data_IF_351114446859
#
_entry.id   IF_351114446859
#
_cell.length_a   1.000
_cell.length_b   1.000
_cell.length_c   1.000
_cell.angle_alpha   90.00
_cell.angle_beta   90.00
_cell.angle_gamma   90.00
#
_symmetry.space_group_name_H-M   'P 1'
#
loop_
_entity.id
_entity.type
_entity.pdbx_description
1 polymer ?
#
# COMPACT_ATOMS: atom_id res chain seq x y z
N UNK A 1 -8.58 -22.25 26.65
CA UNK A 1 -7.45 -21.07 27.11
C UNK A 1 -8.17 -19.99 26.27
N UNK A 2 -8.23 -18.58 27.01
CA UNK A 2 -8.72 -17.51 26.93
C UNK A 2 -7.72 -17.09 25.36
N UNK A 3 -8.21 -16.91 24.39
CA UNK A 3 -7.58 -16.83 23.07
C UNK A 3 -7.41 -14.94 23.09
N UNK A 4 -6.14 -14.66 23.39
CA UNK A 4 -5.57 -13.49 23.88
C UNK A 4 -5.57 -13.02 22.35
N UNK A 5 -6.09 -13.48 21.17
CA UNK A 5 -5.41 -12.39 20.08
C UNK A 5 -6.44 -12.17 19.62
N UNK A 6 -6.64 -10.61 20.22
CA UNK A 6 -7.60 -9.76 19.29
C UNK A 6 -7.48 -8.87 17.86
N UNK A 7 -8.43 -8.63 17.11
CA UNK A 7 -8.46 -7.81 16.34
C UNK A 7 -9.51 -6.66 16.08
N UNK A 8 -9.12 -5.82 15.49
CA UNK A 8 -10.03 -4.48 15.88
C UNK A 8 -9.64 -3.94 14.10
N UNK A 9 -10.91 -3.11 14.18
CA UNK A 9 -10.81 -2.04 12.51
C UNK A 9 -11.05 -0.96 13.04
N UNK A 10 -10.09 -0.10 12.17
CA UNK A 10 -10.69 1.56 12.27
C UNK A 10 -11.83 1.38 11.00
N UNK A 11 -11.92 2.68 10.69
CA UNK A 11 -13.34 2.93 9.72
C UNK A 11 -12.57 2.80 8.17
N UNK A 12 -11.42 3.04 8.29
CA UNK A 12 -10.78 3.45 6.47
C UNK A 12 -10.65 2.25 5.87
N UNK A 13 -11.11 0.69 6.63
CA UNK A 13 -10.82 -0.46 5.69
C UNK A 13 -11.71 -1.68 6.11
N UNK A 14 -12.77 -1.39 6.66
CA UNK A 14 -13.33 -2.34 7.49
C UNK A 14 -13.30 -3.52 6.42
N UNK A 15 -13.89 -3.35 5.08
CA UNK A 15 -13.71 -4.91 4.73
C UNK A 15 -12.68 -5.41 4.28
N UNK A 16 -11.43 -4.91 4.20
CA UNK A 16 -9.87 -5.69 4.45
C UNK A 16 -9.79 -6.39 5.89
N UNK A 17 -10.34 -5.65 6.86
CA UNK A 17 -10.21 -5.83 8.14
C UNK A 17 -10.69 -7.40 8.78
N UNK A 18 -12.34 -7.19 7.95
CA UNK A 18 -12.81 -8.58 8.39
C UNK A 18 -12.54 -9.51 7.51
N UNK A 19 -11.51 -9.26 5.99
CA UNK A 19 -11.35 -10.29 5.00
C UNK A 19 -10.11 -10.75 5.99
N UNK A 20 -9.13 -10.23 6.61
CA UNK A 20 -7.95 -10.36 7.54
C UNK A 20 -8.72 -11.21 8.52
N UNK A 21 -9.64 -10.82 9.38
CA UNK A 21 -10.16 -11.43 10.53
C UNK A 21 -10.50 -12.95 10.08
N UNK A 22 -11.14 -13.30 8.68
CA UNK A 22 -11.92 -14.25 8.59
C UNK A 22 -11.04 -15.39 7.98
N UNK A 23 -9.73 -14.75 7.33
CA UNK A 23 -8.76 -15.78 7.43
C UNK A 23 -7.87 -15.85 8.53
N UNK A 24 -7.63 -15.52 9.55
CA UNK A 24 -7.52 -15.85 10.57
C UNK A 24 -8.66 -16.95 11.91
N UNK A 25 -9.59 -17.00 11.01
CA UNK A 25 -10.68 -17.92 11.67
C UNK A 25 -11.35 -17.06 13.09
N UNK A 26 -11.50 -15.89 12.78
CA UNK A 26 -11.60 -15.01 14.26
C UNK A 26 -12.74 -13.92 13.26
N UNK A 27 -13.15 -13.29 14.21
CA UNK A 27 -14.48 -12.16 14.26
C UNK A 27 -13.76 -10.71 14.99
N UNK A 28 -13.98 -9.52 14.14
CA UNK A 28 -13.31 -8.26 14.55
C UNK A 28 -13.39 -8.28 15.71
N UNK A 29 -13.20 -7.79 16.60
CA UNK A 29 -13.93 -6.83 18.73
C UNK A 29 -14.39 -5.52 18.17
N UNK A 30 -15.38 -5.68 19.32
CA UNK A 30 -15.64 -4.55 19.00
C UNK A 30 -15.80 -3.62 19.64
N UNK A 31 -15.52 -2.48 18.90
CA UNK A 31 -14.95 -1.10 18.82
C UNK A 31 -15.75 -0.06 18.28
N UNK A 32 -16.51 0.51 19.33
CA UNK A 32 -17.23 2.01 19.17
C UNK A 32 -16.50 3.28 18.51
N UNK A 33 -17.06 3.85 17.31
CA UNK A 33 -16.28 5.05 17.12
C UNK A 33 -17.19 6.06 16.54
N UNK A 34 -16.97 7.26 17.18
CA UNK A 34 -18.53 8.15 16.74
C UNK A 34 -17.38 9.13 16.70
N UNK A 35 -18.10 10.59 15.61
CA UNK A 35 -17.64 11.91 15.22
C UNK A 35 -18.62 12.66 16.24
N UNK A 36 -17.97 13.46 16.92
CA UNK A 36 -18.78 14.67 17.98
C UNK A 36 -19.06 15.73 16.45
N UNK A 37 -19.97 16.12 16.84
CA UNK A 37 -20.88 17.71 16.07
C UNK A 37 -19.76 19.00 15.27
N UNK A 38 -18.52 18.62 15.81
CA UNK A 38 -17.41 19.46 16.07
C UNK A 38 -16.43 18.97 15.09
N UNK A 39 -16.47 17.91 15.14
CA UNK A 39 -15.35 17.10 13.80
C UNK A 39 -14.33 16.01 15.12
N UNK A 40 -14.97 16.16 16.32
CA UNK A 40 -13.67 15.67 17.16
C UNK A 40 -14.31 13.41 17.23
N UNK A 41 -12.89 13.20 17.64
CA UNK A 41 -13.63 11.55 17.73
C UNK A 41 -13.60 11.07 19.25
N UNK A 42 -14.47 10.23 19.43
CA UNK A 42 -14.58 9.67 20.50
C UNK A 42 -14.63 7.71 20.25
N UNK A 43 -14.21 6.89 20.97
CA UNK A 43 -14.05 5.52 20.47
C UNK A 43 -13.73 5.02 21.90
N UNK A 44 -14.52 3.70 21.66
CA UNK A 44 -14.85 2.84 23.17
C UNK A 44 -14.50 1.26 22.71
N UNK A 45 -13.39 0.73 23.66
CA UNK A 45 -14.01 -0.95 23.42
C UNK A 45 -14.67 -1.20 24.02
N UNK A 46 -16.12 -1.96 23.15
CA UNK A 46 -16.66 -2.80 24.11
C UNK A 46 -16.58 -4.02 24.54
N UNK A 47 -15.46 -4.58 24.87
CA UNK A 47 -15.20 -5.51 25.44
C UNK A 47 -13.65 -5.91 26.05
N UNK A 48 -13.37 -6.68 26.90
CA UNK A 48 -11.98 -6.55 28.07
C UNK A 48 -10.92 -6.95 26.97
N UNK A 49 -9.91 -6.35 26.51
CA UNK A 49 -8.81 -6.86 26.23
C UNK A 49 -7.51 -6.62 27.47
N UNK A 50 -8.00 -6.39 28.46
CA UNK A 50 -6.47 -6.59 29.68
C UNK A 50 -5.96 -8.25 29.39
N UNK A 51 -4.93 -7.65 29.01
CA UNK A 51 -3.46 -8.79 28.74
C UNK A 51 -3.52 -9.43 27.40
N UNK A 52 -4.66 -8.94 26.58
CA UNK A 52 -4.77 -9.33 24.96
C UNK A 52 -3.34 -8.55 23.69
N UNK A 53 -3.38 -9.51 23.42
CA UNK A 53 -2.31 -9.48 22.26
C UNK A 53 -3.21 -8.62 21.08
N UNK A 54 -3.16 -7.11 20.67
CA UNK A 54 -4.45 -6.44 19.85
C UNK A 54 -3.90 -6.01 19.15
N UNK A 55 -4.14 -6.20 17.28
CA UNK A 55 -3.66 -5.90 16.60
C UNK A 55 -5.10 -4.41 16.13
N UNK A 56 -4.73 -4.00 15.64
CA UNK A 56 -5.27 -2.76 15.08
C UNK A 56 -5.59 -2.45 13.58
N UNK A 57 -6.58 -2.80 12.57
CA UNK A 57 -6.30 -2.31 11.55
C UNK A 57 -6.95 -1.31 10.68
N UNK A 58 -5.84 -0.47 10.14
CA UNK A 58 -5.87 0.57 10.03
C UNK A 58 -5.14 1.76 8.46
N UNK A 59 -5.59 1.79 7.68
CA UNK A 59 -4.89 2.71 6.70
C UNK A 59 -4.80 3.97 6.83
N UNK A 60 -3.83 4.47 6.85
CA UNK A 60 -3.62 6.07 6.93
C UNK A 60 -3.58 7.10 5.66
N UNK A 61 -4.82 6.58 4.82
CA UNK A 61 -5.22 7.28 3.61
C UNK A 61 -5.64 8.48 4.06
N UNK A 62 -5.67 9.10 3.26
CA UNK A 62 -6.75 10.91 3.29
C UNK A 62 -8.19 10.45 3.80
N UNK A 63 -9.07 11.22 4.58
CA UNK A 63 -8.18 12.24 5.04
C UNK A 63 -7.55 11.72 6.36
N UNK A 64 -7.10 12.84 7.00
CA UNK A 64 -6.15 12.68 8.13
C UNK A 64 -6.65 12.52 9.31
N UNK A 65 -8.03 12.40 9.64
CA UNK A 65 -8.46 11.42 10.46
C UNK A 65 -8.45 10.14 10.52
N UNK A 66 -8.20 9.85 10.08
CA UNK A 66 -7.73 8.32 9.85
C UNK A 66 -6.69 8.24 10.78
N UNK A 67 -5.51 9.01 10.37
CA UNK A 67 -4.46 9.00 11.30
C UNK A 67 -4.76 8.98 12.69
N UNK A 68 -5.40 10.52 13.37
CA UNK A 68 -5.67 10.57 14.02
C UNK A 68 -6.90 9.35 15.14
N UNK A 69 -7.81 8.81 14.31
CA UNK A 69 -8.71 7.54 14.53
C UNK A 69 -7.44 6.59 15.14
N UNK A 70 -6.73 6.29 14.47
CA UNK A 70 -5.31 5.35 14.50
C UNK A 70 -5.07 5.60 16.29
N UNK A 71 -4.11 6.48 16.11
CA UNK A 71 -3.62 7.24 17.56
C UNK A 71 -4.36 7.24 18.90
N UNK A 72 -6.04 7.50 18.69
CA UNK A 72 -6.97 7.26 19.34
C UNK A 72 -6.70 5.90 20.08
N UNK A 73 -7.25 5.06 18.74
CA UNK A 73 -7.31 3.22 19.30
C UNK A 73 -6.12 3.36 20.12
N UNK A 74 -5.12 3.36 19.24
CA UNK A 74 -3.81 2.72 20.26
C UNK A 74 -3.53 2.97 21.55
N UNK A 75 -3.75 4.48 22.19
CA UNK A 75 -3.53 5.30 23.57
C UNK A 75 -4.93 4.42 24.22
N UNK A 76 -6.20 4.03 23.31
CA UNK A 76 -7.32 3.66 24.38
C UNK A 76 -6.85 1.76 25.41
N UNK A 77 -6.24 1.50 23.86
CA UNK A 77 -5.88 -0.06 24.03
C UNK A 77 -4.66 -0.21 25.41
N UNK A 78 -3.79 0.79 25.30
CA UNK A 78 -2.36 0.92 26.21
C UNK A 78 -3.71 1.39 27.45
N UNK A 79 -4.02 1.63 27.68
CA UNK A 79 -4.84 2.52 29.12
C UNK A 79 -6.03 1.14 29.29
N UNK A 80 -6.10 0.52 28.53
CA UNK A 80 -7.45 -0.84 28.93
C UNK A 80 -6.03 -2.05 28.98
N UNK A 81 -5.20 -1.66 29.18
CA UNK A 81 -4.27 -2.61 29.94
C UNK A 81 -4.03 -4.00 28.65
N UNK A 82 -4.50 -3.38 27.61
CA UNK A 82 -3.68 -4.56 26.62
C UNK A 82 -2.22 -4.71 27.05
N UNK A 83 -1.82 -5.95 26.25
CA UNK A 83 -0.64 -6.70 26.73
C UNK A 83 0.69 -6.41 25.49
N UNK A 84 0.17 -6.14 24.15
CA UNK A 84 0.99 -6.26 23.48
C UNK A 84 -0.02 -5.00 22.19
N UNK A 85 0.06 -4.25 21.89
CA UNK A 85 -0.40 -3.02 20.78
C UNK A 85 0.28 -3.04 19.42
N UNK A 86 -0.73 -3.75 18.38
CA UNK A 86 0.36 -3.65 16.96
C UNK A 86 -0.69 -3.01 16.13
N UNK A 87 -0.66 -2.23 15.28
CA UNK A 87 -1.09 -0.89 14.54
C UNK A 87 -0.37 -1.69 12.86
N UNK A 88 -1.63 -2.36 12.28
CA UNK A 88 -1.53 -3.05 11.31
C UNK A 88 -1.76 -1.96 9.87
N UNK A 89 -1.11 -1.42 8.93
CA UNK A 89 -1.15 0.17 8.50
C UNK A 89 -1.40 -0.17 7.03
N UNK A 90 -2.28 -1.05 6.53
CA UNK A 90 -1.79 -1.55 4.85
C UNK A 90 -1.75 -0.67 3.93
N UNK A 91 -1.55 0.73 3.68
CA UNK A 91 -1.34 1.67 3.59
C UNK A 91 -0.29 3.24 4.55
N UNK A 92 0.55 3.26 4.29
CA UNK A 92 1.33 4.40 5.13
C UNK A 92 1.70 5.73 4.66
N UNK A 93 0.44 6.26 5.07
CA UNK A 93 0.21 7.90 4.71
C UNK A 93 1.42 8.51 5.10
N UNK A 94 1.54 9.93 3.89
CA UNK A 94 2.83 10.66 4.39
C UNK A 94 4.00 9.81 4.11
N UNK A 95 4.14 8.46 3.62
CA UNK A 95 5.32 7.79 3.04
C UNK A 95 6.08 8.64 2.10
N UNK A 96 5.88 9.39 1.22
CA UNK A 96 6.33 10.14 0.02
C UNK A 96 6.89 11.14 0.51
N UNK A 97 7.08 11.61 2.09
CA UNK A 97 7.70 12.26 2.79
C UNK A 97 8.64 11.94 3.61
N UNK A 98 9.60 11.03 3.34
CA UNK A 98 10.58 10.46 3.68
C UNK A 98 12.25 10.81 4.28
N UNK A 99 12.44 12.46 3.59
CA UNK A 99 13.38 12.89 3.36
C UNK A 99 13.30 14.52 3.26
N UNK A 100 13.95 15.27 3.55
CA UNK A 100 14.01 16.99 3.23
C UNK A 100 14.44 17.01 1.31
N UNK A 101 14.01 17.10 0.46
CA UNK A 101 13.48 17.79 -0.87
C UNK A 101 14.30 18.76 -0.92
N UNK A 102 13.14 20.05 -0.31
CA UNK A 102 13.86 21.22 -0.02
C UNK A 102 14.20 21.88 1.57
N UNK A 103 14.75 22.88 1.29
CA UNK A 103 15.03 24.07 2.58
C UNK A 103 13.36 23.99 3.45
N UNK A 104 14.04 23.94 4.61
CA UNK A 104 12.48 24.27 5.89
C UNK A 104 11.18 23.14 5.69
N UNK A 105 10.96 21.85 5.29
CA UNK A 105 10.17 21.05 4.89
C UNK A 105 10.37 20.49 6.15
N UNK A 106 8.88 19.92 6.53
CA UNK A 106 9.37 18.36 7.46
C UNK A 106 9.47 17.00 6.85
N UNK A 107 9.97 15.95 7.55
CA UNK A 107 10.29 14.62 7.02
C UNK A 107 8.38 14.07 8.23
N UNK A 108 7.68 14.31 7.07
CA UNK A 108 6.46 13.36 7.05
C UNK A 108 6.14 12.01 7.90
N UNK A 109 7.25 11.57 7.00
CA UNK A 109 7.01 9.88 7.35
C UNK A 109 7.67 9.53 8.56
N UNK A 110 8.71 10.55 9.37
CA UNK A 110 8.98 10.37 10.51
C UNK A 110 8.30 11.27 11.59
N UNK A 111 7.75 11.65 11.61
CA UNK A 111 7.05 12.42 12.35
C UNK A 111 5.54 11.46 12.23
N UNK A 112 4.77 10.96 11.10
CA UNK A 112 3.66 9.89 11.83
C UNK A 112 4.62 8.78 12.83
N UNK A 113 5.33 7.90 12.39
CA UNK A 113 6.39 7.14 13.02
C UNK A 113 6.55 7.38 14.34
N UNK A 114 6.94 8.63 14.79
CA UNK A 114 7.17 9.00 15.87
C UNK A 114 5.67 9.39 16.68
N UNK A 115 4.51 9.72 16.34
CA UNK A 115 3.55 9.99 17.03
C UNK A 115 2.31 8.20 17.58
N UNK A 116 2.63 7.15 16.27
CA UNK A 116 2.91 5.91 16.63
C UNK A 116 3.25 5.56 17.66
N UNK A 117 4.64 5.74 17.56
CA UNK A 117 5.40 4.51 18.33
C UNK A 117 5.22 5.86 20.48
N UNK A 118 5.46 7.10 19.91
CA UNK A 118 4.77 7.83 21.50
C UNK A 118 3.43 7.72 22.46
N UNK A 119 2.22 6.78 21.09
CA UNK A 119 1.31 6.94 21.83
C UNK A 119 1.31 4.98 22.57
N UNK A 120 2.10 4.64 22.11
CA UNK A 120 2.71 3.12 23.23
C UNK A 120 2.12 2.01 22.04
N UNK A 121 2.18 2.49 21.09
CA UNK A 121 2.45 0.79 20.22
C UNK A 121 3.69 0.18 20.22
N UNK A 122 3.38 -0.98 20.05
CA UNK A 122 4.63 -2.07 20.57
C UNK A 122 5.52 -2.46 19.05
N UNK A 123 5.15 -2.65 17.97
CA UNK A 123 5.05 -3.10 16.58
C UNK A 123 4.29 -2.18 16.09
N UNK A 124 4.71 -1.63 14.22
CA UNK A 124 4.17 -1.57 13.39
C UNK A 124 4.24 -2.58 12.47
N UNK A 125 2.88 -3.03 11.22
CA UNK A 125 3.23 -3.85 10.34
C UNK A 125 2.56 -2.63 9.37
N UNK A 126 2.80 -2.79 7.60
CA UNK A 126 2.75 -1.98 6.71
C UNK A 126 3.29 -2.90 5.43
N UNK A 127 2.85 -2.49 4.46
CA UNK A 127 2.95 -2.97 3.24
C UNK A 127 3.86 -1.98 2.73
N UNK A 128 4.35 -2.59 1.56
CA UNK A 128 5.04 -1.85 0.16
C UNK A 128 5.18 0.19 0.82
N UNK A 129 6.03 0.13 1.36
CA UNK A 129 6.25 1.55 1.53
C UNK A 129 7.23 2.26 0.36
N UNK A 130 6.56 3.07 0.08
CA UNK A 130 6.91 4.39 -0.78
C UNK A 130 8.57 4.74 -0.66
N UNK A 131 9.13 4.51 0.15
CA UNK A 131 10.95 4.59 0.96
C UNK A 131 10.91 3.58 2.09
N UNK A 132 11.91 2.99 1.81
CA UNK A 132 11.75 1.32 2.28
C UNK A 132 12.54 1.98 4.07
N UNK A 133 13.08 3.25 4.02
CA UNK A 133 14.01 4.01 4.75
C UNK A 133 13.22 4.51 6.24
N UNK A 134 12.10 4.33 5.90
CA UNK A 134 11.39 4.81 6.97
C UNK A 134 11.04 3.85 8.11
N UNK A 135 11.35 2.30 7.85
CA UNK A 135 11.53 1.34 9.04
C UNK A 135 12.89 1.97 9.46
N UNK A 136 13.74 2.58 9.56
CA UNK A 136 14.97 3.08 10.51
C UNK A 136 14.24 4.30 11.21
N UNK A 137 13.34 5.06 10.94
CA UNK A 137 12.79 5.96 12.14
C UNK A 137 12.23 5.37 13.13
N UNK A 138 11.74 3.99 13.48
CA UNK A 138 10.92 3.76 14.61
C UNK A 138 11.93 3.03 15.53
N UNK A 139 11.67 3.32 16.62
CA UNK A 139 12.47 2.78 18.24
C UNK A 139 12.00 1.25 18.32
N UNK A 140 11.05 1.06 17.83
CA UNK A 140 10.08 -0.60 18.24
C UNK A 140 9.92 -1.25 16.81
N UNK A 141 9.50 -2.81 16.56
CA UNK A 141 10.14 -3.36 15.30
C UNK A 141 8.81 -2.83 14.64
N UNK A 142 9.76 -2.91 13.30
CA UNK A 142 8.54 -2.53 12.20
C UNK A 142 8.68 -3.74 10.87
N UNK A 143 7.31 -4.56 10.75
CA UNK A 143 7.61 -4.86 9.58
C UNK A 143 6.93 -4.35 8.55
N UNK A 144 7.75 -4.18 7.47
CA UNK A 144 7.43 -3.96 5.86
C UNK A 144 7.27 -5.73 5.02
N UNK A 145 6.08 -5.44 5.03
CA UNK A 145 5.10 -6.89 3.92
C UNK A 145 5.63 -6.24 2.52
N UNK A 146 5.15 -7.13 1.75
CA UNK A 146 5.06 -6.83 -0.04
C UNK A 146 4.22 -7.48 -0.25
N UNK A 147 3.17 -6.75 -1.23
CA UNK A 147 1.63 -7.25 -2.23
C UNK A 147 2.79 -8.03 -3.15
N UNK A 148 3.86 -8.58 -3.72
CA UNK A 148 4.60 -8.84 -4.86
C UNK A 148 3.87 -10.54 -4.91
N UNK A 149 3.48 -11.45 -3.75
CA UNK A 149 3.18 -12.19 -4.27
C UNK A 149 1.78 -12.44 -4.59
N UNK A 150 0.63 -11.89 -4.20
CA UNK A 150 -0.13 -11.63 -4.66
C UNK A 150 -0.37 -11.15 -6.28
N UNK A 151 -0.03 -10.10 -6.32
CA UNK A 151 -0.04 -9.54 -7.51
C UNK A 151 1.14 -10.16 -8.38
N UNK A 152 2.07 -10.82 -8.42
CA UNK A 152 2.86 -11.84 -8.90
C UNK A 152 1.35 -12.64 -9.88
N UNK A 153 0.77 -13.66 -8.68
CA UNK A 153 0.05 -14.38 -9.04
C UNK A 153 -0.98 -13.69 -9.93
N UNK A 154 -2.00 -12.78 -9.81
CA UNK A 154 -2.66 -11.88 -10.59
C UNK A 154 -2.34 -11.44 -12.09
N UNK A 155 -1.03 -11.36 -12.15
CA UNK A 155 -0.35 -10.91 -13.18
C UNK A 155 -0.30 -12.50 -13.97
N UNK A 156 0.26 -13.24 -13.46
CA UNK A 156 0.38 -15.20 -14.44
C UNK A 156 -1.34 -15.44 -14.90
N UNK A 157 -1.92 -14.85 -14.03
CA UNK A 157 -2.89 -15.40 -14.57
C UNK A 157 -4.00 -14.16 -15.93
N UNK A 158 -3.44 -13.83 -16.60
CA UNK A 158 -3.76 -13.08 -17.72
C UNK A 158 -3.20 -13.91 -18.24
N UNK A 159 -2.05 -14.31 -18.88
CA UNK A 159 -1.57 -15.34 -19.51
C UNK A 159 -0.45 -14.86 -20.96
N UNK A 160 -0.31 -13.76 -20.38
CA UNK A 160 0.82 -13.02 -20.96
C UNK A 160 2.34 -14.43 -21.54
N UNK A 161 2.62 -14.05 -22.55
CA UNK A 161 3.81 -14.67 -23.25
C UNK A 161 5.39 -13.90 -23.07
N UNK A 162 5.42 -14.52 -22.04
CA UNK A 162 7.01 -13.88 -21.19
C UNK A 162 8.38 -12.97 -22.30
N UNK A 163 8.12 -14.07 -23.36
CA UNK A 163 9.39 -13.65 -24.68
C UNK A 163 8.66 -12.30 -24.85
N UNK A 164 7.00 -11.89 -25.59
CA UNK A 164 6.57 -11.02 -25.84
C UNK A 164 6.05 -9.70 -24.46
N UNK A 165 6.27 -9.87 -23.66
CA UNK A 165 5.87 -9.11 -22.67
C UNK A 165 7.42 -8.87 -22.14
N UNK A 166 6.96 -6.83 -21.81
CA UNK A 166 7.86 -6.39 -21.26
C UNK A 166 7.63 -5.47 -19.38
N UNK A 167 8.09 -5.43 -18.56
CA UNK A 167 7.89 -4.48 -17.20
C UNK A 167 8.45 -3.36 -17.82
N UNK A 168 7.69 -2.26 -17.27
CA UNK A 168 8.45 -1.02 -17.59
C UNK A 168 8.24 -0.28 -16.38
N UNK A 169 9.14 0.32 -16.01
CA UNK A 169 9.39 1.52 -15.08
C UNK A 169 8.89 2.53 -15.35
N UNK A 170 7.45 3.24 -14.48
CA UNK A 170 7.23 4.77 -15.03
C UNK A 170 8.74 5.77 -15.07
N UNK A 171 9.24 5.63 -13.72
CA UNK A 171 10.17 6.48 -13.59
C UNK A 171 11.73 5.38 -12.91
N UNK A 172 12.58 6.57 -12.78
CA UNK A 172 13.82 5.81 -12.04
C UNK A 172 13.58 5.37 -10.72
N UNK A 173 12.40 5.87 -9.76
CA UNK A 173 12.26 5.96 -8.37
C UNK A 173 11.64 3.96 -8.16
N UNK A 174 11.02 3.85 -9.01
CA UNK A 174 10.24 2.33 -9.08
C UNK A 174 11.21 1.36 -9.82
N UNK A 175 12.12 1.77 -10.26
CA UNK A 175 13.14 0.86 -11.71
C UNK A 175 13.52 -0.43 -10.18
N UNK A 176 14.09 -0.22 -9.55
CA UNK A 176 14.41 -1.15 -8.57
C UNK A 176 13.09 -2.66 -8.21
N UNK A 177 12.29 -2.45 -7.97
CA UNK A 177 10.90 -2.67 -7.83
C UNK A 177 10.58 -3.45 -8.86
N UNK A 178 10.28 -2.68 -10.25
CA UNK A 178 10.28 -3.38 -11.91
C UNK A 178 11.13 -4.18 -11.91
N UNK A 179 12.33 -4.06 -11.61
CA UNK A 179 13.08 -4.65 -12.04
C UNK A 179 13.25 -6.27 -11.22
N UNK A 180 12.45 -6.55 -10.28
CA UNK A 180 12.74 -7.48 -9.19
C UNK A 180 11.10 -8.17 -10.04
N UNK A 181 10.29 -7.86 -9.99
CA UNK A 181 9.19 -7.80 -10.78
C UNK A 181 9.43 -9.06 -12.51
N UNK A 182 10.39 -8.23 -13.67
CA UNK A 182 10.77 -8.45 -14.74
C UNK A 182 11.37 -9.76 -14.50
N UNK A 183 12.42 -10.12 -13.21
CA UNK A 183 13.26 -11.08 -13.44
C UNK A 183 12.55 -12.33 -12.34
N UNK A 184 11.09 -11.95 -11.84
CA UNK A 184 10.20 -13.20 -11.27
C UNK A 184 9.09 -13.57 -12.65
N UNK A 185 8.99 -12.65 -13.34
CA UNK A 185 8.28 -13.16 -14.36
C UNK A 185 9.10 -13.76 -15.33
N UNK A 186 10.22 -13.69 -15.54
CA UNK A 186 11.19 -14.35 -16.76
C UNK A 186 11.13 -12.95 -18.13
N UNK A 187 10.63 -11.87 -17.86
CA UNK A 187 10.60 -10.44 -18.58
C UNK A 187 11.57 -10.10 -19.22
N UNK A 188 11.35 -9.40 -20.02
CA UNK A 188 12.33 -8.07 -20.60
C UNK A 188 12.55 -6.75 -19.18
N UNK A 189 12.88 -6.11 -19.55
CA UNK A 189 12.44 -4.63 -18.07
C UNK A 189 13.03 -3.51 -19.47
N UNK A 190 12.37 -2.28 -19.05
CA UNK A 190 12.24 -1.38 -20.25
C UNK A 190 12.16 -0.45 -18.48
N UNK A 191 12.71 1.11 -19.04
CA UNK A 191 12.50 2.13 -18.19
C UNK A 191 12.42 3.41 -19.11
N UNK A 192 11.22 4.51 -17.95
CA UNK A 192 11.11 5.84 -19.00
C UNK A 192 12.30 6.81 -17.72
N UNK A 193 13.55 7.20 -18.20
CA UNK A 193 13.84 8.47 -17.75
C UNK A 193 13.62 9.70 -18.07
N UNK A 194 12.97 10.01 -16.80
CA UNK A 194 12.38 11.88 -17.16
C UNK A 194 13.48 12.83 -16.26
N UNK A 195 13.66 13.53 -17.88
CA UNK A 195 14.81 14.81 -17.12
C UNK A 195 13.79 16.00 -17.30
N UNK A 196 13.83 16.54 -16.24
CA UNK A 196 13.91 17.93 -15.94
C UNK A 196 14.74 19.02 -16.13
N UNK A 197 15.20 19.62 -17.52
CA UNK A 197 16.40 20.50 -17.79
C UNK A 197 16.28 21.65 -17.24
N UNK A 198 14.90 22.33 -17.01
CA UNK A 198 14.53 23.43 -16.11
C UNK A 198 13.17 23.84 -15.98
N UNK A 199 13.39 24.52 -14.86
CA UNK A 199 11.42 24.85 -14.50
C UNK A 199 11.06 25.26 -15.61
N UNK A 200 9.75 24.51 -15.54
CA UNK A 200 8.69 25.65 -17.38
C UNK A 200 9.15 25.02 -18.39
N UNK A 201 10.31 23.85 -18.31
CA UNK A 201 10.32 23.55 -19.88
C UNK A 201 9.94 22.18 -19.84
N UNK A 202 9.51 21.42 -21.31
CA UNK A 202 8.76 20.49 -21.61
C UNK A 202 9.59 18.98 -21.21
N UNK A 203 8.59 18.34 -20.41
CA UNK A 203 9.64 17.06 -19.52
C UNK A 203 10.40 16.03 -20.75
N UNK A 204 11.59 15.58 -20.95
CA UNK A 204 11.57 14.91 -22.23
C UNK A 204 11.85 13.48 -21.78
N UNK A 205 11.20 12.64 -22.12
CA UNK A 205 11.17 11.16 -21.70
C UNK A 205 11.91 10.53 -22.47
N UNK A 206 13.05 9.83 -21.70
CA UNK A 206 13.94 8.62 -22.76
C UNK A 206 13.14 7.44 -22.30
N UNK A 207 13.37 6.65 -23.32
CA UNK A 207 12.94 5.31 -23.27
C UNK A 207 13.93 4.06 -23.24
N UNK A 208 14.45 3.46 -21.93
CA UNK A 208 15.16 2.44 -22.31
C UNK A 208 14.94 1.33 -22.43
N UNK A 209 15.06 0.22 -23.47
CA UNK A 209 14.39 -0.90 -23.65
C UNK A 209 13.54 -0.91 -25.02
N UNK A 210 12.94 -1.88 -25.07
CA UNK A 210 12.35 -2.32 -26.64
C UNK A 210 11.13 -2.40 -26.05
N UNK A 211 10.38 -1.90 -26.46
CA UNK A 211 8.91 -2.04 -26.22
C UNK A 211 7.97 -2.52 -27.51
N UNK A 212 8.71 -2.27 -28.69
CA UNK A 212 7.68 -2.72 -29.73
C UNK A 212 7.07 -3.88 -30.32
N UNK A 213 6.17 -4.04 -30.45
CA UNK A 213 5.17 -5.53 -30.48
C UNK A 213 5.10 -6.47 -29.27
N UNK A 214 4.96 -5.42 -27.95
CA UNK A 214 5.26 -6.60 -26.84
C UNK A 214 4.31 -5.57 -25.79
N UNK A 215 3.43 -6.64 -25.19
CA UNK A 215 2.39 -6.45 -24.56
C UNK A 215 3.26 -6.12 -22.98
N UNK A 216 3.06 -4.54 -22.34
CA UNK A 216 3.64 -3.48 -21.23
C UNK A 216 3.18 -3.62 -19.97
N UNK A 217 4.13 -3.93 -19.33
CA UNK A 217 3.46 -4.15 -18.06
C UNK A 217 4.41 -2.75 -16.77
N UNK A 218 3.02 -1.57 -16.80
CA UNK A 218 3.79 -1.27 -15.70
C UNK A 218 3.48 -0.92 -14.50
N UNK A 219 4.79 -1.21 -13.72
CA UNK A 219 4.19 -1.62 -12.46
C UNK A 219 5.12 -0.40 -11.55
N UNK A 220 4.10 0.02 -10.44
CA UNK A 220 4.82 1.33 -9.04
C UNK A 220 3.92 0.54 -7.89
N UNK A 221 4.38 1.62 -6.99
CA UNK A 221 3.76 0.83 -6.10
C UNK A 221 2.51 1.61 -5.18
N UNK A 222 2.30 2.70 -5.99
CA UNK A 222 1.40 3.45 -5.67
C UNK A 222 0.44 3.75 -7.40
N UNK A 223 -0.46 4.04 -7.36
CA UNK A 223 -1.30 5.11 -8.14
C UNK A 223 -2.42 6.34 -7.40
N UNK A 224 -1.57 7.88 -7.65
CA UNK A 224 -2.40 9.08 -6.75
C UNK A 224 -2.84 9.19 -7.64
N UNK A 225 -2.40 10.71 -8.51
CA UNK A 225 -3.18 11.48 -9.54
C UNK A 225 -3.18 10.00 -11.06
N UNK A 226 -2.76 9.52 -11.37
CA UNK A 226 -2.65 8.81 -11.97
C UNK A 226 -1.53 9.50 -13.38
N UNK A 227 -0.87 10.48 -13.13
CA UNK A 227 -0.60 11.21 -14.07
C UNK A 227 1.09 10.51 -14.59
N UNK A 228 2.00 10.00 -14.07
CA UNK A 228 3.06 9.17 -14.35
C UNK A 228 2.42 7.80 -14.77
N UNK A 229 1.73 6.88 -14.66
CA UNK A 229 0.95 5.70 -14.99
C UNK A 229 0.53 5.85 -16.18
N UNK A 230 -0.39 6.84 -16.58
CA UNK A 230 -0.98 7.02 -17.86
C UNK A 230 0.15 7.86 -18.88
N UNK A 231 0.82 9.38 -18.88
CA UNK A 231 1.97 9.10 -19.48
C UNK A 231 2.77 7.98 -20.12
N UNK A 232 3.00 7.21 -18.85
CA UNK A 232 4.07 5.89 -19.56
C UNK A 232 3.41 4.95 -20.13
N UNK A 233 2.20 4.42 -19.70
CA UNK A 233 1.37 3.99 -21.29
C UNK A 233 1.01 5.00 -22.41
N UNK A 234 1.16 5.85 -22.42
CA UNK A 234 0.95 6.73 -23.56
C UNK A 234 2.31 6.58 -24.49
N UNK A 235 3.60 6.52 -23.47
CA UNK A 235 4.82 6.69 -24.29
C UNK A 235 5.11 5.20 -24.54
N UNK A 236 4.66 4.18 -23.82
CA UNK A 236 4.59 2.74 -24.58
C UNK A 236 4.30 2.63 -25.73
N UNK A 237 2.85 3.10 -25.87
CA UNK A 237 2.09 2.61 -27.32
C UNK A 237 2.71 3.65 -28.20
N UNK A 238 3.12 4.62 -27.97
CA UNK A 238 4.24 6.18 -29.29
C UNK A 238 4.92 4.96 -29.43
N UNK A 239 5.79 4.31 -28.87
CA UNK A 239 7.13 2.75 -28.92
C UNK A 239 6.47 1.70 -29.56
N UNK A 240 5.59 1.66 -30.04
CA UNK A 240 4.80 0.54 -30.44
C UNK A 240 4.03 -0.43 -29.61
N UNK A 241 4.35 -0.71 -28.59
CA UNK A 241 3.54 -1.36 -27.85
C UNK A 241 2.23 -1.87 -28.01
N UNK A 242 2.22 -3.27 -28.12
CA UNK A 242 0.51 -4.22 -28.35
C UNK A 242 -0.32 -3.43 -27.66
N UNK A 243 -0.09 -3.68 -25.75
CA UNK A 243 -1.09 -3.29 -25.10
C UNK A 243 -0.47 -3.27 -23.56
N UNK A 244 -1.17 -2.50 -22.72
CA UNK A 244 -0.79 -2.05 -21.56
C UNK A 244 -1.31 -2.25 -20.53
N UNK A 245 -1.00 -2.57 -19.74
CA UNK A 245 -1.70 -3.21 -18.42
C UNK A 245 -0.97 -1.91 -16.82
N UNK A 246 -1.45 -1.89 -16.31
CA UNK A 246 -1.03 -0.78 -15.59
C UNK A 246 -1.36 -1.79 -13.87
N UNK A 247 -0.37 -1.85 -12.80
CA UNK A 247 -0.17 -2.60 -11.77
C UNK A 247 0.73 -1.65 -10.55
N UNK A 248 -0.17 -1.70 -9.26
CA UNK A 248 -0.14 -0.98 -8.35
C UNK A 248 -0.34 -1.50 -6.92
N UNK A 249 0.59 -1.58 -5.72
CA UNK A 249 -0.09 -1.82 -4.68
C UNK A 249 -1.11 -1.06 -4.40
N UNK A 250 -0.84 0.30 -4.26
CA UNK A 250 -1.62 1.35 -3.90
C UNK A 250 -2.70 2.22 -4.30
N UNK A 251 -3.66 1.91 -4.14
CA UNK A 251 -4.95 2.88 -5.72
C UNK A 251 -5.51 3.95 -4.70
N UNK A 252 -4.64 5.14 -4.35
CA UNK A 252 -4.78 5.66 -4.04
C UNK A 252 -6.61 6.88 -4.52
N UNK A 253 -5.85 6.88 -6.43
CA UNK A 253 -6.87 7.10 -7.26
C UNK A 253 -7.31 8.78 -6.63
N UNK A 254 -6.89 9.78 -6.57
CA UNK A 254 -7.06 11.07 -6.08
C UNK A 254 -7.19 11.51 -7.38
N UNK A 255 -7.74 12.70 -7.10
CA UNK A 255 -8.66 13.83 -7.93
C UNK A 255 -8.88 13.33 -9.48
N UNK A 256 -7.99 13.65 -10.40
CA UNK A 256 -8.97 13.17 -11.91
C UNK A 256 -8.46 12.10 -12.30
N UNK A 257 -7.45 11.04 -10.86
CA UNK A 257 -6.95 9.92 -11.40
C UNK A 257 -7.89 8.91 -12.10
N UNK A 258 -9.22 8.99 -12.07
CA UNK A 258 -10.75 7.95 -12.60
C UNK A 258 -10.11 8.78 -14.04
N UNK A 259 -10.67 9.68 -14.57
CA UNK A 259 -11.22 9.74 -15.61
C UNK A 259 -9.65 9.88 -17.01
N UNK A 260 -8.34 10.58 -16.12
CA UNK A 260 -7.03 10.35 -16.45
C UNK A 260 -7.05 8.51 -17.31
N UNK A 261 -7.07 7.65 -16.20
CA UNK A 261 -6.81 6.04 -16.96
C UNK A 261 -8.30 5.76 -17.73
N UNK A 262 -9.59 5.93 -18.00
CA UNK A 262 -10.59 5.85 -18.34
C UNK A 262 -10.30 6.76 -19.99
N UNK A 263 -9.51 7.82 -20.39
CA UNK A 263 -9.18 8.11 -21.36
C UNK A 263 -7.72 7.47 -21.89
N UNK A 264 -6.68 6.75 -21.27
CA UNK A 264 -5.62 6.72 -21.51
C UNK A 264 -5.83 5.29 -22.33
N UNK A 265 -4.68 4.69 -22.52
CA UNK A 265 -4.28 3.40 -23.40
C UNK A 265 -4.10 2.27 -22.63
N UNK A 266 -4.71 2.38 -21.39
CA UNK A 266 -4.46 1.28 -20.00
C UNK A 266 -5.46 0.26 -20.66
N UNK A 267 -5.51 -0.90 -20.82
CA UNK A 267 -6.24 -1.93 -21.13
C UNK A 267 -6.76 -2.25 -19.99
N UNK A 268 -5.79 -2.51 -19.07
CA UNK A 268 -6.69 -3.35 -17.72
C UNK A 268 -5.35 -2.88 -16.41
N UNK A 269 -5.90 -2.28 -15.39
CA UNK A 269 -5.97 -2.03 -14.11
C UNK A 269 -5.67 -3.11 -12.55
N UNK A 270 -4.29 -3.30 -12.31
CA UNK A 270 -4.58 -4.28 -11.14
C UNK A 270 -3.85 -3.69 -10.23
N UNK A 271 -4.93 -3.39 -8.94
CA UNK A 271 -4.42 -2.67 -7.94
C UNK A 271 -5.05 -3.62 -6.83
N UNK A 272 -4.36 -3.56 -5.69
CA UNK A 272 -5.16 -4.22 -4.23
C UNK A 272 -5.66 -3.20 -3.42
N UNK A 273 -6.39 -3.92 -2.42
CA UNK A 273 -7.15 -3.79 -1.12
C UNK A 273 -6.69 -3.23 -0.17
N UNK A 274 -5.21 -2.37 -0.34
CA UNK A 274 -4.78 -1.89 0.83
C UNK A 274 -5.34 -0.60 1.36
N UNK A 275 -6.23 -0.04 -0.07
CA UNK A 275 -6.88 1.04 0.22
C UNK A 275 -8.52 0.60 0.27
N UNK A 276 -9.70 1.08 0.95
CA UNK A 276 -10.75 0.94 0.18
C UNK A 276 -11.29 1.54 -1.29
N UNK A 277 -11.39 1.20 -2.19
CA UNK A 277 -11.96 1.70 -3.65
C UNK A 277 -13.67 1.88 -3.43
N UNK A 278 -13.55 3.09 -3.20
CA UNK A 278 -15.46 3.47 -2.93
C UNK A 278 -16.06 2.91 -4.82
N UNK A 279 -17.39 2.65 -4.70
CA UNK A 279 -17.60 2.21 -6.25
C UNK A 279 -17.47 3.05 -6.94
N UNK A 280 -17.73 4.65 -6.90
CA UNK A 280 -17.67 5.16 -8.13
C UNK A 280 -16.58 5.64 -8.37
N UNK A 281 -15.19 5.29 -7.64
CA UNK A 281 -14.02 4.39 -8.64
C UNK A 281 -13.32 3.39 -8.91
N UNK A 282 -14.23 2.58 -9.10
CA UNK A 282 -14.24 1.57 -9.61
C UNK A 282 -14.40 1.50 -11.30
N UNK A 283 -13.53 1.05 -12.09
CA UNK A 283 -13.79 0.81 -13.35
C UNK A 283 -13.63 -0.23 -14.05
N UNK A 284 -14.09 -0.41 -14.83
CA UNK A 284 -14.95 -1.77 -15.94
C UNK A 284 -13.37 -3.14 -16.25
N UNK A 285 -12.16 -2.09 -16.47
CA UNK A 285 -11.42 -2.97 -16.47
C UNK A 285 -10.24 -2.92 -15.42
N UNK A 286 -10.43 -2.41 -14.11
CA UNK A 286 -9.92 -2.80 -13.01
C UNK A 286 -10.18 -3.95 -12.19
N UNK A 287 -9.45 -4.77 -11.88
CA UNK A 287 -9.04 -6.07 -11.11
C UNK A 287 -8.25 -5.78 -9.84
N UNK A 288 -9.26 -5.56 -8.56
CA UNK A 288 -8.82 -5.55 -7.42
C UNK A 288 -8.06 -6.78 -6.64
N UNK A 289 -7.28 -6.52 -5.99
CA UNK A 289 -6.25 -8.24 -5.53
C UNK A 289 -6.11 -7.85 -3.96
N UNK A 290 -7.07 -9.01 -3.36
CA UNK A 290 -6.70 -8.66 -1.77
C UNK A 290 -5.51 -8.82 -1.26
N UNK A 291 -5.14 -8.43 -0.24
CA UNK A 291 -3.92 -8.82 0.41
C UNK A 291 -4.10 -9.10 1.52
N UNK A 292 -5.61 -9.48 1.96
CA UNK A 292 -5.89 -10.09 3.41
C UNK A 292 -4.87 -11.23 3.71
N UNK A 293 -5.35 -12.40 2.84
CA UNK A 293 -3.88 -13.85 3.89
C UNK A 293 -2.47 -13.30 3.96
N UNK A 294 -1.96 -12.17 3.12
CA UNK A 294 -0.39 -11.96 3.59
C UNK A 294 -0.85 -11.19 4.66
N UNK A 295 -1.64 -10.28 4.96
CA UNK A 295 -1.90 -9.59 6.58
C UNK A 295 -1.81 -10.60 7.61
N UNK A 296 -3.49 -11.68 7.52
CA UNK A 296 -3.89 -12.42 8.14
C UNK A 296 -2.42 -13.31 8.47
N UNK A 297 -1.75 -13.72 7.82
CA UNK A 297 -0.67 -14.68 8.08
C UNK A 297 0.57 -13.81 9.09
N UNK A 298 0.76 -12.54 8.24
CA UNK A 298 1.65 -11.80 8.90
C UNK A 298 1.66 -11.84 10.84
N UNK A 299 0.29 -11.00 10.92
CA UNK A 299 -0.41 -10.97 12.21
C UNK A 299 -0.22 -12.66 13.10
N UNK A 300 -0.76 -13.54 12.12
CA UNK A 300 -0.36 -15.01 12.80
C UNK A 300 0.97 -14.89 13.37
N UNK A 301 1.91 -15.07 12.43
CA UNK A 301 3.09 -14.85 12.27
C UNK A 301 4.02 -14.33 14.06
N UNK A 302 3.82 -12.89 13.97
CA UNK A 302 3.83 -12.23 15.16
C UNK A 302 3.07 -12.58 15.96
N UNK A 303 2.13 -12.95 16.64
CA UNK A 303 1.21 -13.70 17.63
C UNK A 303 2.36 -14.74 18.25
N UNK A 304 2.47 -15.64 17.66
CA UNK A 304 2.61 -16.92 17.47
C UNK A 304 4.65 -16.84 17.61
N UNK A 305 4.88 -15.60 17.86
CA UNK A 305 6.55 -15.27 17.84
C UNK A 305 7.40 -15.99 16.70
N UNK A 306 6.71 -16.28 15.68
CA UNK A 306 7.52 -16.88 14.09
C UNK A 306 8.36 -16.13 13.60
N UNK A 307 8.72 -16.00 12.62
CA UNK A 307 9.62 -14.79 11.39
C UNK A 307 8.58 -14.38 10.72
N UNK A 308 8.32 -13.31 10.62
CA UNK A 308 7.37 -13.27 9.08
C UNK A 308 8.77 -12.51 8.09
N UNK A 309 9.77 -12.50 8.41
CA UNK A 309 10.67 -12.80 7.07
C UNK A 309 10.61 -13.79 6.17
N UNK A 310 9.87 -15.05 6.71
CA UNK A 310 9.66 -16.39 5.99
C UNK A 310 8.68 -16.22 5.22
N UNK A 311 8.06 -14.87 4.96
CA UNK A 311 6.84 -14.58 4.26
C UNK A 311 7.60 -14.31 2.59
N UNK A 312 8.75 -13.90 2.86
CA UNK A 312 8.87 -12.89 1.68
C UNK A 312 10.46 -13.55 1.32
N UNK A 313 10.52 -14.68 0.60
CA UNK A 313 11.97 -15.45 -0.24
C UNK A 313 12.04 -14.55 -0.91
N UNK A 314 13.21 -14.06 -1.23
CA UNK A 314 13.99 -12.85 -2.12
C UNK A 314 14.86 -13.35 -2.72
#
# INVERSE_FOLDING_TARGET
>A
MNDKLKIFSGRSNVALSNDIANHLGKELGQLSIKTFSDGELWLQFEENIRGCDVFIIQPTNSPSENIMELILIIDAAVRASAKTVTPVVPYFGYGRQDRKDNPRVPISSRVMVDLITATGADRIITMDLHSTQIQGFATIPFDHLYSRMVLLDAIKSIGLEEKNSVVLSPDVGSARMSQSYAKKLGMHFALIDKRRYAPNKAEVMHLIGDLNKKDVLIIDDMIDTAGTTVNAASAAIENGANSVIAIATHAILSGPAIDRIKESKISKLIVTDTISIPENKKLDNMQIVTVAEVFAEAIKRVYEGKSVSALFEF
#
